data_IF_462882461771
#
_entry.id   IF_462882461771
#
_cell.length_a   1.000
_cell.length_b   1.000
_cell.length_c   1.000
_cell.angle_alpha   90.00
_cell.angle_beta   90.00
_cell.angle_gamma   90.00
#
_symmetry.space_group_name_H-M   'P 1'
#
loop_
_entity.id
_entity.type
_entity.pdbx_description
1 polymer ?
#
# COMPACT_ATOMS: atom_id res chain seq x y z
N UNK A 1 -6.64 -37.37 -71.29
CA UNK A 1 -5.40 -37.31 -71.88
C UNK A 1 -4.27 -36.86 -70.92
N UNK A 2 -2.98 -38.07 -70.81
CA UNK A 2 -1.88 -37.48 -69.95
C UNK A 2 -1.62 -37.25 -68.69
N UNK A 3 -1.65 -38.28 -67.54
CA UNK A 3 -1.27 -39.19 -67.03
C UNK A 3 0.39 -39.10 -67.03
N UNK A 4 0.85 -40.26 -66.08
CA UNK A 4 2.47 -40.43 -65.79
C UNK A 4 2.36 -39.55 -64.66
N UNK A 5 2.66 -40.08 -63.24
CA UNK A 5 3.64 -41.81 -62.93
C UNK A 5 4.72 -41.65 -62.12
N UNK A 6 4.86 -42.32 -60.87
CA UNK A 6 6.44 -41.87 -59.60
C UNK A 6 6.37 -43.32 -60.60
N UNK A 7 8.24 -43.77 -60.01
CA UNK A 7 8.71 -44.24 -58.36
C UNK A 7 10.10 -43.94 -58.12
N UNK A 8 10.73 -43.93 -57.17
CA UNK A 8 12.18 -44.77 -56.56
C UNK A 8 12.26 -44.73 -54.99
N UNK A 9 12.14 -45.58 -54.57
CA UNK A 9 12.95 -46.49 -53.48
C UNK A 9 14.25 -47.23 -53.99
N UNK A 10 15.58 -46.85 -53.24
CA UNK A 10 16.26 -47.88 -53.59
C UNK A 10 17.43 -47.77 -51.90
N UNK A 11 17.51 -48.71 -51.26
CA UNK A 11 18.57 -48.79 -50.20
C UNK A 11 19.68 -48.84 -50.57
N UNK A 12 20.51 -49.06 -49.61
CA UNK A 12 22.16 -49.74 -49.62
C UNK A 12 22.31 -50.10 -48.07
N UNK A 13 22.34 -51.21 -48.02
CA UNK A 13 23.36 -52.21 -46.83
C UNK A 13 24.45 -51.27 -46.51
N UNK A 14 24.98 -51.23 -45.10
CA UNK A 14 26.09 -51.16 -44.96
C UNK A 14 26.30 -51.55 -43.23
N UNK A 15 26.17 -53.45 -42.83
CA UNK A 15 26.57 -53.53 -41.65
C UNK A 15 27.65 -53.12 -40.72
N UNK A 16 27.88 -52.93 -39.13
CA UNK A 16 28.66 -52.86 -38.37
C UNK A 16 29.91 -52.59 -37.94
N UNK A 17 30.40 -51.68 -37.26
CA UNK A 17 31.48 -52.49 -36.54
C UNK A 17 31.09 -50.99 -34.97
N UNK A 18 30.88 -51.87 -33.62
CA UNK A 18 30.72 -50.76 -32.71
C UNK A 18 32.72 -50.55 -32.46
N UNK A 19 32.65 -49.47 -31.99
CA UNK A 19 34.21 -48.44 -31.32
C UNK A 19 33.39 -47.66 -30.37
N UNK A 20 33.54 -48.22 -28.68
CA UNK A 20 33.26 -47.31 -27.59
C UNK A 20 34.08 -46.14 -27.71
N UNK A 21 33.35 -45.03 -27.71
CA UNK A 21 34.10 -43.39 -27.07
C UNK A 21 33.11 -43.07 -26.56
N UNK A 22 33.22 -43.41 -25.20
CA UNK A 22 32.18 -41.87 -24.10
C UNK A 22 32.01 -40.56 -24.40
N UNK A 23 30.85 -40.27 -24.84
CA UNK A 23 30.71 -38.80 -24.89
C UNK A 23 30.58 -38.06 -23.79
N UNK A 24 31.71 -37.20 -23.85
CA UNK A 24 31.66 -36.49 -22.61
C UNK A 24 30.45 -35.70 -22.14
N UNK A 25 29.72 -36.16 -20.08
CA UNK A 25 28.56 -35.03 -19.79
C UNK A 25 28.92 -33.91 -20.22
N UNK A 26 27.90 -32.81 -21.04
CA UNK A 26 27.62 -31.53 -21.49
C UNK A 26 27.00 -31.00 -19.70
N UNK A 27 26.95 -31.51 -18.60
CA UNK A 27 27.05 -31.35 -17.32
C UNK A 27 28.77 -30.30 -16.49
N UNK A 28 29.31 -29.59 -17.92
CA UNK A 28 30.74 -28.79 -17.25
C UNK A 28 30.51 -27.62 -17.60
N UNK A 29 30.08 -26.62 -17.48
CA UNK A 29 30.41 -25.34 -17.38
C UNK A 29 29.09 -24.31 -16.75
N UNK A 30 28.99 -24.94 -15.43
CA UNK A 30 27.84 -24.04 -14.38
C UNK A 30 28.86 -23.99 -13.45
N UNK A 31 29.28 -22.38 -12.90
CA UNK A 31 30.28 -22.19 -11.84
C UNK A 31 28.58 -22.73 -10.45
N UNK A 32 29.51 -24.07 -10.05
CA UNK A 32 28.80 -24.37 -8.96
C UNK A 32 28.98 -23.27 -7.90
N UNK A 33 27.82 -22.82 -7.70
CA UNK A 33 27.20 -21.43 -6.64
C UNK A 33 27.42 -22.25 -5.18
N UNK A 34 27.99 -22.41 -4.13
CA UNK A 34 27.86 -23.64 -3.15
C UNK A 34 26.34 -23.44 -2.91
N UNK A 35 25.82 -24.38 -2.93
CA UNK A 35 24.79 -24.65 -1.92
C UNK A 35 25.15 -24.77 -0.52
N UNK A 36 25.01 -23.73 0.04
CA UNK A 36 24.98 -23.71 1.16
C UNK A 36 23.61 -23.49 1.90
N UNK A 37 23.08 -24.93 2.21
CA UNK A 37 21.63 -25.45 2.83
C UNK A 37 21.88 -23.97 4.20
N UNK A 38 20.94 -23.67 3.43
CA UNK A 38 20.48 -22.03 4.46
C UNK A 38 19.06 -22.24 4.51
N UNK A 39 19.25 -23.11 6.22
CA UNK A 39 18.09 -22.56 7.64
C UNK A 39 17.41 -21.38 7.00
N UNK A 40 16.56 -20.65 6.73
CA UNK A 40 15.47 -19.83 7.61
C UNK A 40 16.61 -18.11 7.35
N UNK A 41 17.42 -17.72 6.62
CA UNK A 41 17.47 -16.55 6.21
C UNK A 41 16.41 -15.81 5.54
N UNK A 42 15.65 -14.99 5.62
CA UNK A 42 14.96 -13.74 5.22
C UNK A 42 15.69 -13.30 3.68
N UNK A 43 15.33 -13.68 2.90
CA UNK A 43 16.32 -13.28 1.71
C UNK A 43 15.59 -11.63 1.35
N UNK A 44 16.57 -10.38 1.37
CA UNK A 44 16.01 -9.28 1.11
C UNK A 44 14.94 -9.38 -0.77
N UNK A 45 14.54 -8.90 -0.32
CA UNK A 45 13.08 -9.27 -1.38
C UNK A 45 13.35 -8.02 -1.98
N UNK A 46 14.14 -7.04 -2.14
CA UNK A 46 14.98 -6.39 -2.86
C UNK A 46 16.53 -6.24 -3.02
N UNK A 47 17.07 -7.07 -3.77
CA UNK A 47 18.62 -7.25 -3.81
C UNK A 47 19.21 -5.95 -4.93
N UNK A 48 18.65 -5.84 -5.56
CA UNK A 48 18.90 -4.95 -6.93
C UNK A 48 18.52 -3.37 -6.30
N UNK A 49 17.72 -2.65 -5.61
CA UNK A 49 17.36 -1.90 -5.32
C UNK A 49 17.87 -1.51 -3.66
N UNK A 50 17.99 0.65 -3.31
CA UNK A 50 18.63 0.76 -2.87
C UNK A 50 18.21 0.44 -1.52
N UNK A 51 18.32 0.59 -0.16
CA UNK A 51 17.50 0.16 0.87
C UNK A 51 16.57 1.70 1.04
N UNK A 52 15.52 1.14 1.49
CA UNK A 52 14.43 2.27 2.30
C UNK A 52 14.87 2.80 3.72
N UNK A 53 15.62 3.91 4.14
CA UNK A 53 16.00 4.53 5.15
C UNK A 53 15.62 6.20 5.95
N UNK A 54 15.14 5.91 7.13
CA UNK A 54 15.14 7.10 7.62
C UNK A 54 16.09 7.85 7.49
N UNK A 55 16.28 9.37 7.41
CA UNK A 55 16.98 10.03 7.61
C UNK A 55 17.89 10.71 8.53
N UNK A 56 19.20 10.89 8.38
CA UNK A 56 20.19 11.43 9.42
C UNK A 56 19.78 12.01 10.97
N UNK A 57 18.52 12.85 11.01
CA UNK A 57 17.64 13.39 11.90
C UNK A 57 17.10 12.28 12.29
N UNK A 58 16.80 11.22 12.13
CA UNK A 58 16.12 10.45 12.51
C UNK A 58 14.44 10.13 12.25
N UNK A 59 14.09 10.72 11.26
CA UNK A 59 12.65 11.31 10.95
C UNK A 59 12.71 10.26 9.19
N UNK A 60 11.34 9.75 9.36
CA UNK A 60 10.73 8.76 8.15
C UNK A 60 9.75 10.07 7.45
N UNK A 61 9.04 10.49 5.94
CA UNK A 61 8.23 10.88 5.86
C UNK A 61 7.59 10.07 4.63
N UNK A 62 6.49 9.79 4.91
CA UNK A 62 5.70 8.99 4.11
C UNK A 62 4.69 10.13 2.99
N UNK A 63 4.14 10.23 1.64
CA UNK A 63 2.79 10.59 1.31
C UNK A 63 2.14 9.97 0.51
N UNK A 64 0.46 9.76 1.06
CA UNK A 64 -0.37 8.44 0.23
C UNK A 64 -0.93 9.57 -1.01
N UNK A 65 -1.10 8.90 -1.38
CA UNK A 65 -2.30 9.48 -2.61
C UNK A 65 -3.00 8.18 -2.95
N UNK A 66 -4.13 8.31 -2.69
CA UNK A 66 -5.44 7.42 -2.95
C UNK A 66 -6.82 7.71 -3.74
N UNK A 67 -7.46 6.80 -4.69
CA UNK A 67 -8.03 6.99 -5.46
C UNK A 67 -8.15 8.34 -6.69
N UNK A 68 -6.97 8.13 -7.27
CA UNK A 68 -7.16 8.68 -8.47
C UNK A 68 -7.47 8.33 -9.47
N UNK A 69 -8.12 7.92 -9.48
CA UNK A 69 -8.98 7.41 -10.79
C UNK A 69 -8.68 7.76 -12.16
N UNK A 70 -7.50 7.60 -12.89
CA UNK A 70 -7.16 7.70 -14.03
C UNK A 70 -7.73 7.17 -15.30
N UNK A 71 -8.57 8.27 -16.15
CA UNK A 71 -9.27 7.38 -17.08
C UNK A 71 -10.65 7.24 -16.58
N UNK A 72 -11.18 7.30 -15.54
CA UNK A 72 -12.50 8.25 -15.48
C UNK A 72 -13.15 9.00 -16.65
N UNK A 73 -14.56 8.48 -17.01
CA UNK A 73 -15.32 9.18 -17.87
C UNK A 73 -14.17 9.78 -19.04
N UNK A 74 -13.09 8.91 -19.89
CA UNK A 74 -12.61 9.46 -21.00
C UNK A 74 -13.29 10.39 -22.00
N UNK A 75 -14.42 10.48 -22.63
CA UNK A 75 -15.34 10.79 -23.32
C UNK A 75 -15.71 12.05 -23.41
N UNK A 76 -15.78 12.45 -22.16
CA UNK A 76 -15.93 13.98 -21.63
C UNK A 76 -14.79 14.61 -21.41
N UNK A 77 -14.87 15.73 -21.41
CA UNK A 77 -13.87 16.94 -21.07
C UNK A 77 -13.41 17.12 -19.96
N UNK A 78 -14.42 16.52 -18.76
CA UNK A 78 -14.33 16.48 -17.08
C UNK A 78 -13.24 15.65 -16.83
N UNK A 79 -13.58 14.37 -17.49
CA UNK A 79 -12.31 13.34 -17.03
C UNK A 79 -10.83 13.61 -17.29
N UNK A 80 -10.39 13.81 -18.46
CA UNK A 80 -9.37 14.33 -18.80
C UNK A 80 -8.54 15.45 -17.75
N UNK A 81 -9.54 16.38 -17.62
CA UNK A 81 -9.05 17.43 -16.34
C UNK A 81 -8.53 16.89 -15.19
N UNK A 82 -9.66 16.13 -14.83
CA UNK A 82 -9.05 15.76 -13.39
C UNK A 82 -7.46 14.59 -13.22
N UNK A 83 -7.36 14.20 -14.55
CA UNK A 83 -6.46 13.19 -14.86
C UNK A 83 -4.98 14.50 -14.54
N UNK A 84 -5.64 15.99 -15.32
CA UNK A 84 -4.63 16.59 -15.19
C UNK A 84 -4.12 17.02 -13.68
N UNK A 85 -5.39 16.72 -13.10
CA UNK A 85 -5.24 17.55 -12.10
C UNK A 85 -4.66 16.65 -11.32
N UNK A 86 -4.83 15.77 -11.19
CA UNK A 86 -3.66 14.94 -10.47
C UNK A 86 -2.40 14.72 -10.38
N UNK A 87 -2.26 15.35 -11.58
CA UNK A 87 -0.93 14.92 -11.91
C UNK A 87 -0.17 16.49 -11.68
N UNK A 88 -0.88 17.93 -11.56
CA UNK A 88 -0.43 19.22 -11.10
C UNK A 88 -0.08 19.10 -9.65
N UNK A 89 -1.45 18.10 -9.05
CA UNK A 89 -1.26 17.91 -7.52
C UNK A 89 -0.34 17.01 -6.66
N UNK A 90 0.04 15.73 -7.82
CA UNK A 90 1.69 15.17 -7.67
C UNK A 90 2.80 16.25 -7.71
N UNK A 91 2.71 16.65 -9.07
CA UNK A 91 3.97 18.25 -8.87
C UNK A 91 3.88 18.99 -8.44
N UNK A 92 3.14 19.45 -7.62
CA UNK A 92 3.12 20.30 -6.22
C UNK A 92 3.13 20.02 -5.36
N UNK A 93 3.15 18.57 -4.95
CA UNK A 93 3.02 18.10 -3.12
C UNK A 93 4.25 17.15 -3.32
N UNK A 94 4.93 16.48 -4.12
CA UNK A 94 6.61 16.01 -3.95
C UNK A 94 7.45 16.98 -3.64
N UNK A 95 7.73 17.71 -4.58
CA UNK A 95 8.58 18.96 -3.84
C UNK A 95 8.40 19.63 -2.91
N UNK A 96 7.15 19.74 -2.36
CA UNK A 96 6.94 21.18 -1.21
C UNK A 96 6.98 20.08 -0.01
N UNK A 97 6.49 18.70 -0.03
CA UNK A 97 6.71 18.05 1.22
C UNK A 97 8.08 16.81 1.37
N UNK A 98 8.44 16.53 0.39
CA UNK A 98 10.11 15.83 -0.16
C UNK A 98 9.73 14.72 0.74
N UNK A 99 8.78 13.72 0.13
CA UNK A 99 8.78 12.39 0.89
C UNK A 99 9.51 11.80 0.90
N UNK A 100 10.01 10.79 1.71
CA UNK A 100 10.86 9.61 1.84
C UNK A 100 10.83 8.29 0.63
N UNK A 101 9.68 7.80 1.11
CA UNK A 101 8.56 7.14 0.65
C UNK A 101 7.30 7.54 -0.30
N UNK A 102 6.89 7.20 -1.07
CA UNK A 102 5.43 7.20 -1.54
C UNK A 102 4.79 6.09 -1.24
N UNK A 103 3.05 6.11 -1.13
CA UNK A 103 2.42 5.18 -1.11
C UNK A 103 1.33 5.43 -2.46
N UNK A 104 0.96 4.86 -3.38
CA UNK A 104 -0.51 4.76 -4.23
C UNK A 104 -1.68 3.64 -3.94
N UNK A 105 -2.48 4.13 -2.68
CA UNK A 105 -3.25 3.45 -2.30
C UNK A 105 -4.70 3.18 -2.39
N UNK A 106 -4.70 2.06 -3.74
CA UNK A 106 -5.53 1.56 -4.83
C UNK A 106 -6.33 3.20 -5.45
N UNK A 107 -7.43 1.98 -6.00
CA UNK A 107 -8.11 2.88 -7.08
C UNK A 107 -7.24 3.78 -7.87
N UNK A 108 -6.30 3.25 -8.80
CA UNK A 108 -5.28 3.90 -9.84
C UNK A 108 -5.89 4.42 -10.61
N UNK A 109 -6.78 3.43 -11.02
CA UNK A 109 -7.25 4.15 -12.55
C UNK A 109 -8.93 4.07 -12.78
N UNK A 110 -9.84 4.06 -13.46
CA UNK A 110 -11.40 3.67 -13.13
C UNK A 110 -11.03 2.56 -14.75
N UNK A 111 -10.85 1.26 -14.27
CA UNK A 111 -10.20 0.02 -15.36
C UNK A 111 -12.06 0.12 -15.74
N UNK A 112 -12.84 -0.17 -15.64
CA UNK A 112 -14.28 -0.08 -16.76
C UNK A 112 -14.28 0.96 -17.51
N UNK A 113 -14.04 2.19 -17.25
CA UNK A 113 -14.15 3.27 -18.22
C UNK A 113 -12.59 3.00 -19.22
N UNK A 114 -11.37 2.83 -18.88
CA UNK A 114 -10.21 2.13 -19.26
C UNK A 114 -10.21 1.79 -21.42
N UNK A 115 -10.00 1.69 -22.03
CA UNK A 115 -9.96 0.75 -23.09
C UNK A 115 -8.98 -0.64 -22.68
N UNK A 116 -9.00 -1.49 -22.86
CA UNK A 116 -8.38 -2.91 -22.69
C UNK A 116 -7.09 -2.64 -23.58
N UNK A 117 -6.96 -2.23 -24.66
CA UNK A 117 -6.10 -2.57 -25.18
C UNK A 117 -4.70 -1.87 -24.91
N UNK A 118 -4.69 -0.47 -24.40
CA UNK A 118 -3.90 1.03 -23.72
C UNK A 118 -4.05 0.48 -22.34
N UNK A 119 -4.95 -0.33 -21.51
CA UNK A 119 -5.14 0.67 -20.02
C UNK A 119 -4.06 0.43 -19.40
N UNK A 120 -2.98 -0.16 -19.42
CA UNK A 120 -1.76 -0.36 -18.76
C UNK A 120 -0.59 0.96 -19.17
N UNK A 121 -1.30 1.75 -20.00
CA UNK A 121 -0.25 3.44 -20.60
C UNK A 121 -0.60 4.10 -19.45
N UNK A 122 -1.98 4.25 -18.58
CA UNK A 122 -2.33 5.24 -17.39
C UNK A 122 -1.72 4.92 -16.53
N UNK A 123 -0.83 3.99 -16.14
CA UNK A 123 -0.21 3.37 -15.16
C UNK A 123 1.43 4.31 -15.36
N UNK A 124 1.51 4.59 -16.94
CA UNK A 124 2.96 5.26 -17.21
C UNK A 124 2.86 6.73 -16.67
N UNK A 125 1.22 7.18 -16.94
CA UNK A 125 1.12 8.69 -16.31
C UNK A 125 1.09 8.77 -14.75
N UNK A 126 0.39 7.87 -14.31
CA UNK A 126 0.47 7.81 -12.79
C UNK A 126 1.92 7.69 -11.86
N UNK A 127 2.68 7.20 -12.56
CA UNK A 127 4.34 7.16 -12.23
C UNK A 127 4.85 8.27 -12.57
N UNK A 128 4.74 8.86 -13.42
CA UNK A 128 5.44 9.67 -14.28
C UNK A 128 5.81 10.79 -13.55
N UNK A 129 5.48 11.73 -12.31
CA UNK A 129 5.80 12.64 -11.51
C UNK A 129 6.90 12.09 -10.45
N UNK A 130 6.43 10.80 -9.84
CA UNK A 130 7.42 9.75 -9.07
C UNK A 130 8.76 9.78 -10.23
N UNK A 131 8.66 9.30 -11.24
CA UNK A 131 9.87 8.86 -11.90
C UNK A 131 10.80 10.49 -12.38
N UNK A 132 10.38 11.29 -12.44
CA UNK A 132 10.31 12.79 -12.37
C UNK A 132 11.25 13.12 -11.51
N UNK A 133 10.50 12.90 -10.32
CA UNK A 133 11.01 13.60 -8.38
C UNK A 133 12.29 12.50 -8.44
N UNK A 134 12.13 11.35 -8.96
CA UNK A 134 13.45 10.13 -8.38
C UNK A 134 12.67 9.65 -7.06
N UNK A 135 11.47 9.91 -6.44
CA UNK A 135 10.82 9.35 -5.18
C UNK A 135 10.60 7.29 -5.14
N UNK A 136 11.20 7.03 -3.96
CA UNK A 136 10.58 5.30 -4.30
C UNK A 136 9.02 5.71 -3.93
N UNK A 137 8.62 4.25 -4.61
CA UNK A 137 7.06 4.32 -3.72
C UNK A 137 6.30 2.80 -4.17
N UNK A 138 5.64 2.56 -3.58
CA UNK A 138 5.04 1.12 -3.38
C UNK A 138 3.19 2.01 -4.18
N UNK A 139 2.73 0.58 -4.19
CA UNK A 139 0.88 0.52 -4.24
C UNK A 139 0.19 -0.66 -4.11
N UNK A 140 -0.79 -0.01 -3.15
CA UNK A 140 -2.07 -0.91 -3.48
C UNK A 140 -2.99 -0.73 -4.04
N UNK A 141 -3.99 -1.91 -4.78
CA UNK A 141 -4.92 -1.92 -5.73
C UNK A 141 -6.35 -1.95 -4.89
N UNK A 142 -6.96 -1.55 -5.65
CA UNK A 142 -8.39 -0.90 -5.28
C UNK A 142 -9.08 -1.81 -6.46
N UNK A 143 -10.92 -1.77 -6.20
CA UNK A 143 -11.92 -2.89 -6.69
C UNK A 143 -11.77 -2.14 -8.55
N UNK A 144 -11.24 -0.58 -8.66
CA UNK A 144 -11.70 0.02 -10.02
C UNK A 144 -10.01 -0.58 -10.94
N UNK A 145 -9.14 -0.99 -10.24
CA UNK A 145 -8.14 -1.58 -10.75
C UNK A 145 -8.23 -2.90 -11.17
N UNK A 146 -9.43 -3.72 -10.75
CA UNK A 146 -9.46 -5.46 -10.88
C UNK A 146 -10.67 -5.28 -12.18
N UNK A 147 -10.77 -4.91 -12.76
CA UNK A 147 -12.13 -4.98 -14.31
C UNK A 147 -11.54 -5.52 -15.71
N UNK A 148 -13.16 -5.77 -15.97
CA UNK A 148 -13.27 -6.42 -17.50
C UNK A 148 -11.80 -5.77 -18.28
N UNK A 149 -11.29 -4.82 -18.43
CA UNK A 149 -10.38 -4.12 -19.24
C UNK A 149 -8.86 -4.47 -18.73
N UNK A 150 -8.94 -4.31 -17.33
CA UNK A 150 -7.54 -4.58 -16.53
C UNK A 150 -7.42 -5.38 -15.55
N UNK A 151 -6.51 -6.00 -15.13
CA UNK A 151 -6.16 -6.81 -13.29
C UNK A 151 -5.21 -5.65 -13.02
N UNK A 152 -5.37 -6.08 -11.86
CA UNK A 152 -4.14 -5.77 -10.33
C UNK A 152 -2.95 -6.29 -10.72
N UNK A 153 -2.75 -7.62 -11.42
CA UNK A 153 -1.47 -8.51 -11.72
C UNK A 153 -0.79 -7.23 -13.16
N UNK A 154 -1.94 -6.71 -13.86
CA UNK A 154 -1.38 -6.03 -15.54
C UNK A 154 -0.63 -5.04 -14.96
N UNK A 155 -1.34 -4.08 -13.53
CA UNK A 155 -0.70 -2.52 -13.03
C UNK A 155 0.61 -3.37 -12.55
N UNK A 156 0.76 -4.13 -11.54
CA UNK A 156 2.10 -4.32 -10.60
C UNK A 156 2.77 -4.65 -12.43
N UNK A 157 2.83 -5.12 -12.87
CA UNK A 157 3.61 -5.79 -13.92
C UNK A 157 4.24 -4.33 -15.23
N UNK A 158 3.07 -3.76 -15.04
CA UNK A 158 3.49 -2.38 -15.42
C UNK A 158 4.56 -1.20 -15.06
N UNK A 159 3.68 -0.84 -14.01
CA UNK A 159 4.67 -0.14 -12.72
C UNK A 159 6.19 -0.83 -12.64
N UNK A 160 6.05 -2.04 -12.45
CA UNK A 160 7.61 -2.48 -11.99
C UNK A 160 8.43 -2.26 -13.70
N UNK A 161 7.86 -2.56 -14.81
CA UNK A 161 8.59 -2.30 -15.99
C UNK A 161 8.86 -0.61 -16.03
N UNK A 162 7.72 0.05 -15.95
CA UNK A 162 8.71 1.52 -16.46
C UNK A 162 8.62 2.28 -14.90
N UNK A 163 8.85 1.98 -13.88
CA UNK A 163 9.30 2.98 -12.38
C UNK A 163 10.32 2.02 -11.71
N UNK A 164 11.82 2.59 -12.01
CA UNK A 164 12.91 1.38 -11.88
C UNK A 164 12.55 1.99 -9.97
N UNK A 165 12.36 2.92 -9.58
CA UNK A 165 12.07 3.20 -7.59
C UNK A 165 10.90 2.76 -7.15
N UNK A 166 9.85 1.85 -7.94
CA UNK A 166 8.73 1.15 -7.13
C UNK A 166 9.44 0.11 -6.13
N UNK A 167 8.74 -0.16 -5.30
CA UNK A 167 8.90 -1.51 -4.38
C UNK A 167 8.02 -2.19 -4.39
N UNK A 168 6.94 -2.12 -5.31
CA UNK A 168 5.50 -3.03 -5.57
C UNK A 168 5.83 -4.59 -5.90
N UNK A 169 5.26 -5.07 -5.12
CA UNK A 169 5.59 -6.72 -5.73
C UNK A 169 4.70 -7.83 -5.62
N UNK A 170 4.41 -8.67 -6.25
CA UNK A 170 3.39 -9.46 -6.57
C UNK A 170 3.92 -10.51 -5.49
N UNK A 171 2.44 -10.81 -4.67
CA UNK A 171 2.71 -12.27 -3.29
C UNK A 171 3.22 -13.30 -4.22
N UNK A 172 4.25 -14.28 -3.48
CA UNK A 172 4.12 -15.20 -3.14
C UNK A 172 3.20 -16.81 -4.19
N UNK A 173 3.34 -17.61 -4.85
CA UNK A 173 2.44 -17.90 -5.31
C UNK A 173 1.63 -19.25 -4.22
N UNK A 174 0.42 -19.17 -4.13
CA UNK A 174 -0.66 -19.34 -3.13
C UNK A 174 -1.40 -18.34 -2.23
N UNK A 175 -0.60 -17.11 -2.35
CA UNK A 175 -0.93 -15.48 -1.22
C UNK A 175 -1.93 -14.98 -2.63
N UNK A 176 -3.15 -14.26 -1.77
CA UNK A 176 -3.98 -13.29 -2.23
C UNK A 176 -5.19 -13.92 -3.06
N UNK A 177 -5.31 -15.28 -2.90
CA UNK A 177 -6.78 -15.71 -3.98
C UNK A 177 -6.76 -15.52 -5.38
N UNK A 178 -7.83 -15.40 -5.85
CA UNK A 178 -8.38 -14.94 -7.21
C UNK A 178 -8.41 -13.57 -7.21
N UNK A 179 -7.08 -13.31 -8.11
CA UNK A 179 -7.22 -11.96 -8.61
C UNK A 179 -6.46 -10.72 -7.65
N UNK A 180 -6.06 -11.62 -6.53
CA UNK A 180 -5.49 -10.76 -5.69
C UNK A 180 -3.70 -10.43 -5.56
N UNK A 181 -3.37 -10.04 -6.79
CA UNK A 181 -1.67 -10.55 -6.45
C UNK A 181 -1.13 -9.48 -5.78
N UNK A 182 -1.66 -8.63 -5.46
CA UNK A 182 -0.61 -7.59 -4.68
C UNK A 182 -0.63 -7.32 -2.98
N UNK A 183 -0.34 -8.73 -2.69
CA UNK A 183 0.22 -9.04 -0.88
C UNK A 183 1.57 -8.81 -0.86
N UNK A 184 2.12 -7.90 -0.07
CA UNK A 184 3.99 -7.84 -0.14
C UNK A 184 4.49 -6.88 1.05
N UNK A 185 5.46 -6.72 1.29
CA UNK A 185 6.05 -5.43 2.68
C UNK A 185 7.28 -5.25 2.57
N UNK A 186 7.53 -4.28 2.71
CA UNK A 186 8.54 -3.10 2.95
C UNK A 186 9.31 -3.44 3.77
N UNK A 187 10.48 -3.39 4.17
CA UNK A 187 11.21 -3.27 5.29
C UNK A 187 12.21 -1.93 5.13
N UNK A 188 11.79 -0.97 6.07
CA UNK A 188 12.71 0.57 6.01
C UNK A 188 13.73 0.42 7.70
N UNK A 189 15.13 0.89 7.08
CA UNK A 189 16.09 0.90 7.83
C UNK A 189 16.48 1.99 8.76
N UNK A 190 17.31 2.04 9.67
CA UNK A 190 17.73 2.88 10.35
C UNK A 190 18.88 3.56 9.53
N UNK A 191 20.06 2.61 8.93
CA UNK A 191 20.99 3.04 8.11
C UNK A 191 21.06 2.00 6.82
N UNK A 192 21.27 2.35 5.66
CA UNK A 192 21.46 1.26 4.61
C UNK A 192 22.34 0.06 5.26
N UNK A 193 23.51 0.15 5.87
CA UNK A 193 23.94 -0.75 6.55
C UNK A 193 23.74 -1.90 7.56
N UNK A 194 22.69 -1.41 7.92
CA UNK A 194 22.17 -2.15 9.03
C UNK A 194 21.60 -3.32 8.47
N UNK A 195 21.40 -4.57 9.58
CA UNK A 195 21.17 -5.92 8.94
C UNK A 195 19.52 -5.81 9.47
N UNK A 196 19.25 -5.49 10.22
CA UNK A 196 17.57 -5.50 10.79
C UNK A 196 17.00 -4.18 10.53
N UNK A 197 15.38 -4.06 9.94
CA UNK A 197 14.99 -3.28 9.85
C UNK A 197 13.97 -2.98 11.17
N UNK A 198 14.11 -1.44 10.65
CA UNK A 198 12.87 -0.70 12.55
C UNK A 198 11.74 -0.09 11.81
N UNK A 199 11.48 -0.36 10.66
CA UNK A 199 9.75 -0.53 10.77
C UNK A 199 9.80 -1.40 9.09
N UNK A 200 8.20 -1.74 9.51
CA UNK A 200 8.09 -2.89 8.06
C UNK A 200 6.45 -2.17 7.57
N UNK A 201 6.53 -2.01 6.48
CA UNK A 201 5.27 -1.08 5.83
C UNK A 201 4.81 -2.54 5.03
N UNK A 202 3.45 -2.88 5.05
CA UNK A 202 2.96 -3.75 4.63
C UNK A 202 2.03 -3.53 3.74
N UNK A 203 1.44 -3.80 2.75
CA UNK A 203 0.58 -4.15 1.54
C UNK A 203 -0.01 -5.13 1.27
N UNK A 204 -1.47 -4.78 1.52
CA UNK A 204 -2.47 -5.45 1.05
C UNK A 204 -3.58 -5.37 0.52
N UNK A 205 -4.17 -6.75 -0.76
CA UNK A 205 -4.35 -6.48 -1.59
C UNK A 205 -6.04 -7.07 -1.19
N UNK A 206 -7.23 -6.43 -1.16
CA UNK A 206 -8.48 -6.47 -0.78
C UNK A 206 -9.16 -6.49 -2.16
N UNK A 207 -8.72 -7.10 -3.07
CA UNK A 207 -9.69 -7.54 -4.54
C UNK A 207 -10.60 -6.33 -4.92
N UNK A 208 -11.73 -7.04 -4.77
CA UNK A 208 -12.59 -6.26 -5.43
C UNK A 208 -13.16 -5.94 -6.72
N UNK A 209 -14.36 -5.48 -7.26
CA UNK A 209 -14.23 -5.31 -8.85
C UNK A 209 -14.69 -6.20 -9.46
N UNK A 210 -14.66 -6.42 -10.54
CA UNK A 210 -14.66 -7.26 -11.49
C UNK A 210 -13.68 -8.54 -12.30
N UNK A 211 -13.86 -9.25 -12.81
CA UNK A 211 -13.22 -11.09 -13.77
C UNK A 211 -12.76 -10.14 -14.69
N UNK A 212 -11.45 -10.29 -15.64
CA UNK A 212 -10.52 -9.95 -17.14
C UNK A 212 -11.59 -10.28 -17.98
N UNK A 213 -11.99 -9.80 -18.80
CA UNK A 213 -13.16 -9.63 -20.15
C UNK A 213 -13.90 -9.77 -20.44
N UNK A 214 -14.66 -10.07 -21.70
CA UNK A 214 -15.93 -10.19 -21.69
C UNK A 214 -16.87 -10.79 -21.27
N UNK A 215 -16.63 -11.63 -20.62
CA UNK A 215 -17.87 -12.44 -19.54
C UNK A 215 -17.21 -12.15 -18.44
N UNK A 216 -16.57 -10.84 -18.20
CA UNK A 216 -16.86 -10.14 -16.17
C UNK A 216 -17.94 -10.58 -15.60
N UNK A 217 -17.21 -10.84 -14.62
CA UNK A 217 -18.19 -11.26 -13.14
C UNK A 217 -17.52 -10.80 -11.88
N UNK A 218 -17.97 -10.22 -10.63
CA UNK A 218 -18.02 -9.92 -9.62
C UNK A 218 -17.27 -10.93 -9.10
N UNK A 219 -16.15 -10.18 -8.36
CA UNK A 219 -15.38 -10.78 -7.48
C UNK A 219 -15.33 -10.63 -6.20
N UNK A 220 -14.84 -11.25 -5.17
CA UNK A 220 -14.56 -11.02 -3.71
C UNK A 220 -14.13 -9.74 -3.60
N UNK A 221 -14.44 -8.96 -2.44
CA UNK A 221 -14.06 -7.54 -2.27
C UNK A 221 -13.36 -7.50 -0.78
N UNK A 222 -12.52 -8.73 -0.49
CA UNK A 222 -11.77 -8.67 0.86
C UNK A 222 -10.47 -9.24 0.89
N UNK A 223 -9.54 -8.98 1.91
CA UNK A 223 -8.32 -9.81 1.73
C UNK A 223 -8.64 -11.25 1.83
N UNK A 224 -7.93 -12.16 1.31
CA UNK A 224 -7.91 -13.47 1.03
C UNK A 224 -8.06 -14.34 2.23
N UNK A 225 -8.48 -15.34 2.71
CA UNK A 225 -7.77 -16.00 4.25
C UNK A 225 -6.22 -16.58 3.81
N UNK A 226 -6.10 -16.98 2.47
CA UNK A 226 -4.80 -16.87 2.47
C UNK A 226 -3.51 -16.18 2.79
N UNK A 227 -3.81 -14.80 2.97
CA UNK A 227 -2.97 -13.89 3.56
C UNK A 227 -2.89 -14.00 4.70
N UNK A 228 -3.88 -14.36 5.62
CA UNK A 228 -3.67 -14.91 7.21
C UNK A 228 -2.95 -15.29 7.53
N UNK A 229 -2.72 -16.68 6.73
CA UNK A 229 -1.68 -17.71 7.17
C UNK A 229 -0.18 -17.45 6.36
N UNK A 230 -0.01 -16.32 5.48
CA UNK A 230 1.04 -15.83 4.89
C UNK A 230 1.61 -14.65 5.76
N UNK A 231 0.70 -14.14 7.00
CA UNK A 231 1.24 -12.94 7.42
C UNK A 231 1.99 -13.69 8.71
N UNK A 232 1.28 -14.92 9.04
CA UNK A 232 2.07 -15.59 10.27
C UNK A 232 3.24 -16.33 9.83
N UNK A 233 3.48 -16.55 8.71
CA UNK A 233 4.82 -16.84 8.48
C UNK A 233 5.55 -16.37 8.02
N UNK A 234 5.30 -15.40 7.07
CA UNK A 234 6.31 -13.99 7.01
C UNK A 234 6.62 -13.55 8.39
N UNK A 235 5.89 -13.13 9.90
CA UNK A 235 6.19 -12.85 10.84
C UNK A 235 7.37 -13.16 11.78
N UNK A 236 6.45 -14.73 11.68
CA UNK A 236 8.06 -15.84 12.25
C UNK A 236 9.16 -16.01 11.52
N UNK A 237 9.20 -15.91 9.96
CA UNK A 237 10.61 -15.69 9.46
C UNK A 237 11.50 -14.60 9.56
N UNK A 238 10.43 -13.16 9.42
CA UNK A 238 10.90 -11.99 10.18
C UNK A 238 11.90 -12.39 11.13
N UNK A 239 11.03 -12.43 12.67
CA UNK A 239 11.88 -12.84 14.06
C UNK A 239 12.62 -13.36 13.51
N UNK A 240 12.57 -14.81 12.87
CA UNK A 240 13.90 -15.55 13.25
C UNK A 240 15.07 -14.51 12.55
N UNK A 241 15.23 -13.93 11.54
CA UNK A 241 16.13 -13.08 10.57
C UNK A 241 16.50 -11.91 10.95
N UNK A 242 15.69 -11.04 11.94
CA UNK A 242 15.75 -9.60 12.30
C UNK A 242 15.80 -9.91 13.91
N UNK A 243 15.09 -10.41 14.66
CA UNK A 243 15.01 -10.37 16.15
C UNK A 243 13.51 -10.26 16.41
N UNK A 244 12.92 -10.20 17.42
CA UNK A 244 11.81 -9.91 18.03
C UNK A 244 10.88 -9.01 17.05
N UNK A 245 9.62 -9.06 17.23
CA UNK A 245 8.59 -8.44 16.31
C UNK A 245 8.93 -6.97 17.24
N UNK A 246 8.59 -6.87 18.46
CA UNK A 246 8.70 -5.78 19.37
C UNK A 246 9.79 -4.85 18.83
N UNK A 247 10.76 -4.79 18.33
CA UNK A 247 11.92 -4.11 18.05
C UNK A 247 11.76 -3.48 16.99
N UNK A 248 10.59 -3.55 15.82
CA UNK A 248 10.55 -2.67 14.88
C UNK A 248 8.97 -2.35 14.93
N UNK A 249 9.04 -1.28 14.27
CA UNK A 249 7.61 -0.56 13.79
C UNK A 249 6.71 -1.12 13.17
N UNK A 250 5.36 -1.44 12.44
CA UNK A 250 4.42 -1.44 11.78
C UNK A 250 3.36 -0.79 10.97
N UNK A 251 3.21 -0.34 9.31
CA UNK A 251 2.19 0.25 8.82
C UNK A 251 1.62 -0.67 8.67
N UNK A 252 0.25 -0.97 7.94
CA UNK A 252 -0.25 -1.71 6.82
C UNK A 252 -1.71 -0.52 6.03
N UNK A 253 -1.41 -0.95 4.60
CA UNK A 253 -1.95 -0.47 3.37
C UNK A 253 -3.07 -1.78 3.18
N UNK A 254 -4.28 -1.08 2.96
CA UNK A 254 -5.28 -1.95 1.88
C UNK A 254 -6.74 -0.71 1.56
N UNK A 255 -6.86 -1.44 0.30
CA UNK A 255 -7.50 -0.36 -0.02
C UNK A 255 -8.84 -0.11 0.38
N UNK A 256 -9.60 -1.12 0.56
CA UNK A 256 -11.08 -1.18 0.98
C UNK A 256 -10.87 -1.65 2.09
N UNK A 257 -11.18 -0.39 3.21
CA UNK A 257 -11.47 -0.57 4.80
C UNK A 257 -11.84 -2.45 5.61
N UNK A 258 -11.36 -2.46 5.95
CA UNK A 258 -12.35 -3.88 7.03
C UNK A 258 -13.14 -3.87 7.85
N UNK A 259 -14.25 -4.79 7.35
CA UNK A 259 -15.65 -4.50 7.71
C UNK A 259 -15.84 -4.04 9.12
N UNK A 260 -15.28 -4.56 10.16
CA UNK A 260 -14.89 -3.70 11.25
C UNK A 260 -14.87 -2.32 11.76
N UNK A 261 -14.63 -2.13 10.90
CA UNK A 261 -14.50 0.14 10.40
C UNK A 261 -15.66 0.43 10.61
N UNK A 262 -16.66 0.06 10.10
CA UNK A 262 -18.05 0.19 9.40
C UNK A 262 -18.73 0.68 10.89
N UNK A 263 -18.49 0.18 12.07
CA UNK A 263 -19.05 0.00 13.07
C UNK A 263 -18.42 1.33 14.15
N UNK A 264 -16.94 1.71 13.87
CA UNK A 264 -16.41 2.87 14.05
C UNK A 264 -16.90 3.89 13.38
N UNK A 265 -17.52 4.35 12.46
CA UNK A 265 -17.90 5.30 12.26
C UNK A 265 -18.45 6.42 13.56
N UNK A 266 -19.94 5.34 14.08
CA UNK A 266 -20.46 5.93 14.95
C UNK A 266 -20.35 6.67 16.30
N UNK A 267 -19.28 6.37 16.31
CA UNK A 267 -18.68 6.63 17.93
C UNK A 267 -17.28 7.84 17.49
N UNK A 268 -16.78 8.21 16.43
CA UNK A 268 -16.39 9.89 16.12
C UNK A 268 -16.64 10.90 16.46
N UNK A 269 -15.49 11.64 17.79
CA UNK A 269 -16.02 12.87 18.03
C UNK A 269 -15.49 13.56 16.98
N UNK A 270 -15.72 15.05 16.69
CA UNK A 270 -14.67 15.76 15.46
C UNK A 270 -13.65 16.37 16.52
N UNK A 271 -14.06 16.78 17.58
CA UNK A 271 -12.93 17.28 18.48
C UNK A 271 -11.88 16.41 18.65
N UNK A 272 -11.74 14.84 19.00
CA UNK A 272 -10.69 13.87 19.54
C UNK A 272 -10.28 13.06 18.39
N UNK A 273 -11.53 12.81 16.89
CA UNK A 273 -10.84 12.72 15.69
C UNK A 273 -11.49 13.13 14.45
N UNK A 274 -10.52 14.95 14.90
CA UNK A 274 -10.52 15.63 13.53
C UNK A 274 -10.58 15.06 12.04
N UNK A 275 -11.17 16.00 10.97
CA UNK A 275 -11.27 15.32 9.94
C UNK A 275 -12.48 15.33 8.97
N UNK A 276 -12.92 14.88 7.76
CA UNK A 276 -13.96 15.11 6.63
C UNK A 276 -14.65 13.55 7.36
N UNK A 277 -15.89 13.45 7.40
CA UNK A 277 -16.50 12.71 7.81
C UNK A 277 -18.12 12.95 6.42
N UNK A 278 -17.69 12.90 5.63
CA UNK A 278 -18.69 12.83 4.58
C UNK A 278 -19.39 12.14 3.94
N UNK A 279 -19.28 10.60 4.08
CA UNK A 279 -19.91 9.37 3.81
C UNK A 279 -20.33 8.81 4.97
N UNK A 280 -21.58 7.85 4.59
CA UNK A 280 -21.97 7.17 5.67
C UNK A 280 -21.35 5.84 5.08
N UNK A 281 -20.83 4.96 6.20
CA UNK A 281 -20.16 3.71 5.54
C UNK A 281 -21.34 2.59 5.44
N UNK A 282 -21.65 1.86 4.60
CA UNK A 282 -22.70 1.58 3.92
C UNK A 282 -22.32 -0.29 3.61
N UNK A 283 -23.70 -1.03 2.77
CA UNK A 283 -22.76 -1.95 1.97
C UNK A 283 -21.71 -1.40 0.50
N UNK A 284 -20.60 -1.91 0.49
CA UNK A 284 -20.28 -1.97 -0.29
C UNK A 284 -18.75 -0.71 0.01
N UNK A 285 -19.00 0.31 0.90
CA UNK A 285 -17.77 1.19 2.03
C UNK A 285 -16.37 0.17 2.58
N UNK A 286 -17.32 -1.07 2.67
CA UNK A 286 -16.34 -1.91 3.47
C UNK A 286 -15.70 -3.11 2.89
N UNK A 287 -14.96 -3.92 3.41
CA UNK A 287 -14.79 -5.66 2.46
C UNK A 287 -15.63 -6.21 3.14
N UNK A 288 -16.42 -7.37 2.30
CA UNK A 288 -17.24 -8.22 2.64
C UNK A 288 -18.88 -7.40 2.67
N UNK A 289 -19.24 -6.66 2.55
CA UNK A 289 -20.24 -6.00 2.53
C UNK A 289 -21.32 -5.55 1.56
N UNK A 290 -20.77 -6.02 0.27
CA UNK A 290 -22.21 -6.25 -0.51
C UNK A 290 -22.90 -7.29 -0.95
N UNK A 291 -22.47 -8.82 -0.50
CA UNK A 291 -23.10 -9.67 -0.35
C UNK A 291 -23.61 -10.03 1.02
N UNK A 292 -24.46 -10.24 1.65
CA UNK A 292 -24.62 -10.75 3.35
C UNK A 292 -23.86 -12.75 3.10
N UNK A 293 -24.02 -13.37 1.99
CA UNK A 293 -23.14 -14.47 2.21
C UNK A 293 -22.00 -14.11 2.56
N UNK A 294 -21.45 -13.42 2.46
CA UNK A 294 -19.58 -12.92 2.37
C UNK A 294 -19.29 -12.36 4.06
N UNK A 295 -20.55 -11.87 4.80
CA UNK A 295 -20.48 -11.24 6.00
C UNK A 295 -19.17 -11.81 6.57
N UNK A 296 -17.74 -11.15 7.01
CA UNK A 296 -17.04 -11.81 8.10
C UNK A 296 -16.03 -12.61 6.96
N UNK A 297 -15.45 -12.80 5.96
CA UNK A 297 -14.40 -13.46 5.53
C UNK A 297 -13.26 -12.50 5.64
N UNK A 298 -13.22 -11.46 5.63
CA UNK A 298 -12.09 -10.34 6.00
C UNK A 298 -11.80 -10.80 7.43
N UNK A 299 -12.13 -11.61 8.48
CA UNK A 299 -12.07 -11.08 9.94
C UNK A 299 -10.57 -12.66 9.82
N UNK A 300 -10.02 -13.76 9.04
CA UNK A 300 -9.26 -13.90 9.34
C UNK A 300 -7.65 -12.89 8.81
N UNK A 301 -7.79 -12.02 7.83
CA UNK A 301 -7.00 -11.29 7.82
C UNK A 301 -6.87 -10.14 8.72
N UNK A 302 -7.98 -9.33 9.34
CA UNK A 302 -7.52 -8.45 10.50
C UNK A 302 -7.28 -9.10 12.05
N UNK A 303 -7.77 -10.40 12.30
CA UNK A 303 -7.17 -11.30 12.98
C UNK A 303 -5.78 -11.55 12.76
N UNK A 304 -5.25 -12.04 12.13
CA UNK A 304 -3.52 -12.51 11.96
C UNK A 304 -3.21 -11.56 11.53
N UNK A 305 -3.62 -10.22 10.99
CA UNK A 305 -2.46 -9.23 11.35
C UNK A 305 -2.41 -8.09 12.14
N UNK A 306 -3.37 -8.38 13.39
CA UNK A 306 -3.23 -7.48 14.55
C UNK A 306 -3.05 -8.90 15.45
N UNK A 307 -2.78 -9.85 15.24
CA UNK A 307 -2.16 -11.31 16.15
C UNK A 307 -0.64 -11.17 15.66
N UNK A 308 -0.27 -11.25 14.88
CA UNK A 308 0.86 -11.75 14.58
C UNK A 308 2.35 -10.21 13.97
N UNK A 309 1.58 -9.01 13.94
CA UNK A 309 2.75 -7.72 13.12
C UNK A 309 2.40 -7.03 14.37
N UNK A 310 3.43 -7.44 15.53
CA UNK A 310 3.47 -6.59 16.73
C UNK A 310 4.07 -4.82 15.87
N UNK A 311 3.80 -4.14 17.17
CA UNK A 311 3.83 -2.84 17.16
C UNK A 311 3.57 -2.13 16.02
N UNK A 312 2.24 -2.87 14.97
CA UNK A 312 1.01 -1.94 14.22
C UNK A 312 1.00 -1.06 14.67
N UNK A 313 1.28 0.30 14.19
CA UNK A 313 1.02 1.55 14.37
C UNK A 313 -0.69 2.06 14.18
N UNK A 314 -0.57 1.86 12.67
CA UNK A 314 -1.86 2.28 11.49
C UNK A 314 -2.16 1.09 10.73
N UNK A 315 -3.15 1.11 10.27
CA UNK A 315 -4.07 0.67 8.66
C UNK A 315 -4.61 1.77 8.33
N UNK A 316 -4.22 2.17 7.11
CA UNK A 316 -4.57 3.55 6.48
C UNK A 316 -5.80 2.33 4.74
N UNK A 317 -6.03 3.18 5.07
CA UNK A 317 -6.87 2.87 3.24
C UNK A 317 -8.13 4.27 3.07
N UNK A 318 -8.32 4.03 1.34
CA UNK A 318 -8.64 4.99 0.91
C UNK A 318 -10.24 4.45 0.92
N UNK A 319 -10.79 4.14 -0.72
CA UNK A 319 -12.16 3.83 -1.04
C UNK A 319 -13.18 4.72 -1.07
N UNK A 320 -13.41 5.02 0.28
CA UNK A 320 -14.45 5.56 1.02
C UNK A 320 -14.20 7.05 0.40
N UNK A 321 -14.47 8.43 -0.58
CA UNK A 321 -13.79 9.25 -0.59
C UNK A 321 -14.11 10.59 -0.05
N UNK A 322 -15.04 10.09 0.88
CA UNK A 322 -16.18 11.45 1.81
C UNK A 322 -15.07 11.28 3.18
N UNK A 323 -14.56 10.49 3.40
CA UNK A 323 -13.83 10.12 4.69
C UNK A 323 -12.29 10.34 4.70
N UNK A 324 -12.29 11.28 5.71
CA UNK A 324 -10.62 11.50 6.14
C UNK A 324 -10.49 11.76 7.50
N UNK A 325 -10.40 10.44 8.69
CA UNK A 325 -10.54 10.75 9.72
C UNK A 325 -9.43 9.36 10.74
N UNK A 326 -9.04 9.38 11.64
CA UNK A 326 -8.26 8.36 12.47
C UNK A 326 -9.03 7.58 13.75
N UNK A 327 -9.33 6.79 14.04
CA UNK A 327 -9.93 6.23 15.12
C UNK A 327 -9.11 5.20 15.24
N UNK A 328 -9.49 4.98 16.91
CA UNK A 328 -8.68 3.98 17.73
C UNK A 328 -9.38 2.81 17.70
N UNK A 329 -9.48 1.75 17.28
CA UNK A 329 -10.29 0.38 17.83
C UNK A 329 -10.11 -0.34 19.09
N UNK A 330 -10.74 -0.47 19.90
CA UNK A 330 -10.83 -0.36 21.28
C UNK A 330 -10.26 -2.14 21.50
N UNK A 331 -10.69 -3.03 20.59
CA UNK A 331 -10.51 -4.41 20.61
C UNK A 331 -8.82 -5.25 20.35
N UNK A 332 -8.99 -4.41 19.51
CA UNK A 332 -6.76 -5.21 19.26
C UNK A 332 -5.79 -3.90 19.55
N UNK A 333 -6.52 -2.55 19.85
CA UNK A 333 -5.77 -1.49 20.28
C UNK A 333 -5.25 -0.69 19.25
N UNK A 334 -5.22 -0.83 17.86
CA UNK A 334 -4.64 -0.21 16.84
C UNK A 334 -5.52 0.59 16.34
N UNK A 335 -4.78 1.59 15.48
CA UNK A 335 -5.39 3.25 14.66
C UNK A 335 -5.74 2.42 13.41
N UNK A 336 -7.06 3.38 13.32
CA UNK A 336 -7.34 2.65 11.62
C UNK A 336 -7.14 4.04 10.86
N UNK A 337 -7.60 4.84 9.53
CA UNK A 337 -7.17 5.97 9.02
C UNK A 337 -7.67 5.67 7.58
N UNK A 338 -8.73 6.81 7.15
CA UNK A 338 -9.03 6.61 5.79
C UNK A 338 -8.05 8.34 5.84
N UNK A 339 -7.58 7.97 4.24
CA UNK A 339 -6.40 8.89 3.75
C UNK A 339 -7.16 9.73 2.61
N UNK A 340 -8.54 9.91 1.96
CA UNK A 340 -9.08 10.64 1.12
C UNK A 340 -8.50 10.47 -0.23
N UNK A 341 -9.79 10.52 -1.20
CA UNK A 341 -9.42 10.53 -2.10
C UNK A 341 -8.68 12.04 -3.25
N UNK A 342 -7.75 11.37 -3.73
CA UNK A 342 -6.31 12.41 -4.59
C UNK A 342 -7.36 13.11 -6.60
N UNK A 343 -7.97 12.39 -6.48
CA UNK A 343 -8.91 12.23 -7.87
C UNK A 343 -9.56 13.66 -7.55
N UNK A 344 -10.29 14.02 -8.68
CA UNK A 344 -11.18 15.69 -8.66
C UNK A 344 -10.56 16.29 -7.98
N UNK A 345 -9.64 16.85 -7.80
CA UNK A 345 -8.44 18.08 -7.54
C UNK A 345 -8.48 18.32 -5.63
N UNK A 346 -8.96 17.41 -5.19
CA UNK A 346 -9.01 17.28 -3.93
C UNK A 346 -8.10 16.33 -3.60
N UNK A 347 -6.68 17.12 -2.45
CA UNK A 347 -6.29 16.41 -1.68
C UNK A 347 -6.22 16.91 -0.72
N UNK A 348 -6.58 16.48 0.54
CA UNK A 348 -5.66 16.10 1.80
C UNK A 348 -4.86 16.14 1.74
N UNK A 349 -3.58 16.86 1.72
CA UNK A 349 -2.00 16.62 2.56
C UNK A 349 -2.69 15.60 4.27
N UNK A 350 -3.26 14.35 3.63
CA UNK A 350 -3.06 13.40 4.94
C UNK A 350 -1.66 13.30 5.06
N UNK A 351 -0.65 14.31 5.59
CA UNK A 351 0.26 14.41 6.15
C UNK A 351 -0.07 13.58 7.30
N UNK A 352 -0.59 12.35 6.84
CA UNK A 352 0.51 10.75 7.95
C UNK A 352 2.05 11.78 7.45
N UNK A 353 2.19 12.53 8.36
CA UNK A 353 3.44 13.04 8.82
C UNK A 353 3.59 11.58 10.06
N UNK A 354 3.92 10.55 9.82
CA UNK A 354 4.20 9.54 10.51
C UNK A 354 5.88 10.46 10.79
N UNK A 355 6.09 10.95 11.89
CA UNK A 355 7.25 11.51 12.35
C UNK A 355 7.54 10.27 13.13
N UNK A 356 8.38 9.29 12.23
CA UNK A 356 8.99 7.86 13.19
C UNK A 356 9.96 9.08 14.04
N UNK A 357 10.15 8.59 15.20
CA UNK A 357 11.20 9.47 15.58
C UNK A 357 11.81 8.02 16.08
N UNK A 358 13.51 8.05 16.36
CA UNK A 358 14.23 7.23 17.45
C UNK A 358 13.87 7.45 18.44
N UNK A 359 14.53 5.65 19.05
CA UNK A 359 14.29 5.78 19.99
C UNK A 359 15.15 6.23 21.00
N UNK A 360 15.22 7.09 22.51
CA UNK A 360 16.05 7.87 23.04
C UNK A 360 17.15 6.37 23.68
N UNK A 361 18.31 6.89 23.56
CA UNK A 361 19.43 6.41 23.96
C UNK A 361 19.93 6.18 25.39
N UNK A 362 19.30 7.31 25.95
CA UNK A 362 19.10 7.52 27.58
C UNK A 362 18.33 6.39 28.85
N UNK A 363 17.04 6.23 28.18
CA UNK A 363 15.90 5.33 28.54
C UNK A 363 16.26 3.57 28.14
N UNK A 364 17.01 2.88 29.17
CA UNK A 364 17.34 1.30 28.94
C UNK A 364 16.32 0.78 28.64
N UNK A 365 15.07 1.17 29.70
CA UNK A 365 14.05 0.29 29.54
C UNK A 365 12.99 0.66 28.93
N UNK A 366 13.05 1.49 28.71
CA UNK A 366 12.24 2.75 27.48
C UNK A 366 12.44 2.47 25.88
N UNK A 367 13.73 1.73 25.46
CA UNK A 367 14.60 1.44 24.68
C UNK A 367 14.07 0.70 23.27
N UNK A 368 12.60 -0.29 23.01
CA UNK A 368 12.63 -0.64 22.24
C UNK A 368 11.00 0.02 21.46
N UNK A 369 10.63 1.44 21.64
CA UNK A 369 9.32 1.46 21.35
C UNK A 369 9.90 2.25 19.91
N UNK A 370 9.21 2.57 18.72
CA UNK A 370 9.03 3.07 17.62
C UNK A 370 8.01 4.30 17.70
N UNK A 371 8.27 5.16 18.63
CA UNK A 371 7.16 5.87 19.26
C UNK A 371 7.38 7.01 18.05
N UNK A 372 5.61 6.40 17.32
CA UNK A 372 5.08 6.96 16.25
C UNK A 372 4.45 8.12 17.71
N UNK A 373 4.44 9.35 17.89
CA UNK A 373 3.85 10.01 18.69
C UNK A 373 2.11 10.33 18.28
N UNK A 374 1.48 9.15 18.75
CA UNK A 374 0.07 9.12 19.10
C UNK A 374 -0.69 10.84 18.47
N UNK A 375 0.04 11.51 19.16
CA UNK A 375 -0.57 13.19 18.98
C UNK A 375 -0.26 13.72 17.86
N UNK A 376 0.35 13.43 16.95
CA UNK A 376 0.95 14.12 16.00
C UNK A 376 0.23 13.02 14.46
N UNK A 377 -0.29 11.99 14.74
CA UNK A 377 -0.93 11.20 13.69
C UNK A 377 -2.52 11.83 13.98
N UNK A 378 -2.56 12.04 15.23
CA UNK A 378 -4.51 12.45 15.45
C UNK A 378 -4.51 13.91 15.32
N UNK A 379 -3.87 14.59 15.46
CA UNK A 379 -3.52 16.38 15.59
C UNK A 379 -3.65 16.98 13.95
N UNK A 380 -2.92 16.21 12.80
CA UNK A 380 -2.67 16.87 11.29
C UNK A 380 -3.17 16.27 10.10
N UNK A 381 -4.19 15.53 10.74
CA UNK A 381 -5.48 15.83 9.41
C UNK A 381 -6.44 16.57 9.68
N UNK A 382 -6.56 17.68 9.60
CA UNK A 382 -8.10 18.67 9.60
C UNK A 382 -7.63 19.75 8.63
N UNK A 383 -7.93 19.29 7.80
CA UNK A 383 -8.26 20.91 6.30
C UNK A 383 -8.36 22.08 6.49
N UNK A 384 -7.70 22.85 6.36
CA UNK A 384 -8.46 24.35 5.50
C UNK A 384 -7.64 24.82 4.90
N UNK A 385 -8.10 25.02 3.64
CA UNK A 385 -7.27 25.71 2.23
C UNK A 385 -6.19 26.84 2.33
N UNK A 386 -5.56 26.10 1.72
CA UNK A 386 -4.05 26.60 1.29
C UNK A 386 -3.08 26.76 2.12
N UNK A 387 -1.90 25.61 2.94
CA UNK A 387 -0.97 26.49 3.32
C UNK A 387 -0.84 26.72 4.54
N UNK A 388 -0.53 26.16 5.83
CA UNK A 388 0.20 26.30 6.80
C UNK A 388 1.03 25.04 7.26
N UNK A 389 2.84 25.36 7.34
CA UNK A 389 3.24 24.82 8.40
C UNK A 389 3.32 25.77 10.07
N UNK A 390 3.24 24.73 10.83
CA UNK A 390 3.83 25.33 12.24
C UNK A 390 4.03 23.64 12.76
N UNK A 391 5.52 24.08 12.92
CA UNK A 391 6.37 23.27 13.96
C UNK A 391 6.01 24.21 15.23
N UNK A 392 6.61 23.26 16.25
CA UNK A 392 7.19 23.77 17.41
C UNK A 392 7.07 22.22 17.94
N UNK A 393 8.64 21.87 18.30
CA UNK A 393 9.10 21.40 19.86
C UNK A 393 9.12 22.17 21.03
N UNK A 394 8.47 22.47 21.96
CA UNK A 394 8.47 22.36 22.95
C UNK A 394 7.55 21.57 24.35
N UNK A 395 7.77 21.19 25.46
CA UNK A 395 7.14 20.89 26.15
C UNK A 395 6.53 19.54 27.17
N UNK A 396 7.02 18.83 27.31
CA UNK A 396 6.21 18.12 28.43
C UNK A 396 6.53 18.34 29.27
N UNK A 397 5.51 18.83 30.07
CA UNK A 397 5.22 19.17 31.32
C UNK A 397 3.91 20.00 31.98
N UNK A 398 3.09 20.72 31.10
CA UNK A 398 1.77 21.19 32.12
C UNK A 398 0.53 20.81 32.31
N UNK A 399 0.30 19.59 32.01
CA UNK A 399 -0.80 19.20 32.21
C UNK A 399 -0.60 18.13 32.85
N UNK A 400 -0.65 18.39 34.61
CA UNK A 400 -0.70 17.58 35.92
C UNK A 400 -0.93 18.73 37.12
N UNK A 401 -0.91 19.62 36.60
CA UNK A 401 -1.71 20.65 38.23
C UNK A 401 -2.83 21.74 37.54
N UNK A 402 -3.94 21.21 37.78
CA UNK A 402 -4.88 21.56 38.64
C UNK A 402 -6.28 21.58 38.44
N UNK A 403 -6.74 20.40 38.91
CA UNK A 403 -8.11 20.79 40.00
C UNK A 403 -8.36 21.76 40.82
N UNK A 404 -9.12 23.14 40.63
CA UNK A 404 -9.70 23.45 41.93
C UNK A 404 -10.53 25.20 40.85
N UNK A 405 -11.56 25.24 41.02
CA UNK A 405 -12.47 26.58 41.25
C UNK A 405 -13.32 27.20 40.00
N UNK A 406 -14.40 27.27 40.04
CA UNK A 406 -15.53 27.77 39.99
C UNK A 406 -15.66 29.09 39.18
N UNK A 407 -16.32 29.65 38.10
CA UNK A 407 -17.24 30.14 37.89
C UNK A 407 -16.75 31.78 37.49
N UNK A 408 -17.40 32.17 36.31
CA UNK A 408 -18.36 33.52 35.83
C UNK A 408 -18.27 33.90 34.93
N UNK A 409 -19.82 34.00 34.01
CA UNK A 409 -19.99 35.31 33.35
C UNK A 409 -19.89 35.79 32.14
N UNK A 410 -20.38 35.60 31.04
CA UNK A 410 -20.99 36.79 30.49
C UNK A 410 -20.47 37.22 29.38
N UNK A 411 -21.40 37.44 27.96
CA UNK A 411 -21.89 38.33 27.09
C UNK A 411 -20.11 38.58 26.38
N UNK A 412 -20.37 38.65 24.86
CA UNK A 412 -21.18 38.90 24.04
C UNK A 412 -21.18 39.56 22.31
N UNK A 413 -22.07 39.29 21.43
CA UNK A 413 -22.20 39.79 20.12
C UNK A 413 -20.99 39.79 19.34
N UNK A 414 -21.07 39.51 17.94
CA UNK A 414 -21.66 40.17 16.71
C UNK A 414 -20.07 40.59 15.95
N UNK A 415 -19.80 40.43 14.80
CA UNK A 415 -19.13 40.89 14.16
C UNK A 415 -18.54 40.42 12.59
N UNK A 416 -19.34 40.01 12.02
CA UNK A 416 -18.89 40.12 10.46
C UNK A 416 -17.90 39.13 10.02
N UNK A 417 -18.12 38.83 8.70
CA UNK A 417 -17.51 38.92 7.18
C UNK A 417 -17.71 37.56 6.52
N UNK A 418 -18.70 37.37 5.44
CA UNK A 418 -18.57 37.94 4.22
C UNK A 418 -17.49 37.92 3.21
N UNK A 419 -17.73 37.34 2.40
CA UNK A 419 -17.24 36.85 0.48
C UNK A 419 -15.93 36.31 0.85
N UNK A 420 -16.43 34.61 0.48
CA UNK A 420 -15.44 34.95 -1.46
C UNK A 420 -15.95 33.42 -2.18
N UNK A 421 -16.43 33.53 -3.10
CA UNK A 421 -17.18 32.67 -4.10
C UNK A 421 -15.58 31.47 -4.56
#
# INVERSE_FOLDING_TARGET
MKSFAPPFILAWLIRWTAYGASVPNLEALIPQRRVTENLGILQDPYPDKPRITFRPDGTFKLTVFSDMHWGENPWDSWGPEQDANSTRLMEKVLPSEKPDLVVLNGDLITGENAFKDNATLLIDRIVAPLNAAQIPFCSTQGNHDNQKNITHLQEILREQQVAPLTYTRVAPAGVGGVEGPGNYWVPVYEKASDLSPVLVLWFFDSRGGFSYGDNSTAIPDWVDESVAAWIESESATMNDAWGPAENRGALAFVHIPPHLIQNLQARLNSTKEPGLNADILGSGSTQSTTDEDDVGQDNAFWNSLNANVKNLHAVISGHDHGDEWCIREPTKNVIFCFDKHAGRGLFVSCECRIDLERPRSDKPDLARRTDLRETSLLRRLSAENGGLHINLSDSWESIQKSHYIQSRQGSSSDGLLKDYI
#
